data_IF_669981484670
#
_entry.id   IF_669981484670
#
_cell.length_a   1.000
_cell.length_b   1.000
_cell.length_c   1.000
_cell.angle_alpha   90.00
_cell.angle_beta   90.00
_cell.angle_gamma   90.00
#
_symmetry.space_group_name_H-M   'P 1'
#
loop_
_entity.id
_entity.type
_entity.pdbx_description
1 polymer ?
#
# COMPACT_ATOMS: atom_id res chain seq x y z
N UNK A 1 -16.76 -12.88 -12.60
CA UNK A 1 -16.45 -11.51 -12.05
C UNK A 1 -15.32 -12.01 -10.91
N UNK A 2 -14.15 -11.00 -11.22
CA UNK A 2 -13.59 -10.95 -10.36
C UNK A 2 -13.69 -10.73 -9.31
N UNK A 3 -13.32 -12.37 -8.16
CA UNK A 3 -14.05 -11.93 -6.38
C UNK A 3 -12.62 -10.32 -5.95
N UNK A 4 -13.12 -9.48 -6.30
CA UNK A 4 -12.41 -8.39 -5.77
C UNK A 4 -11.99 -8.64 -3.81
N UNK A 5 -11.17 -8.90 -3.47
CA UNK A 5 -10.61 -9.53 -2.16
C UNK A 5 -10.83 -8.07 -1.43
N UNK A 6 -11.92 -7.60 -0.64
CA UNK A 6 -11.84 -6.42 -0.06
C UNK A 6 -11.52 -6.82 1.43
N UNK A 7 -10.16 -7.15 1.61
CA UNK A 7 -9.53 -7.18 3.28
C UNK A 7 -8.77 -6.06 3.94
N UNK A 8 -8.69 -5.82 5.01
CA UNK A 8 -8.26 -4.93 5.78
C UNK A 8 -7.07 -5.65 6.40
N UNK A 9 -5.60 -5.16 5.91
CA UNK A 9 -4.66 -6.09 6.32
C UNK A 9 -3.41 -4.82 7.17
N UNK A 10 -2.95 -5.52 8.08
CA UNK A 10 -1.91 -4.75 8.58
C UNK A 10 -0.63 -4.43 7.68
N UNK A 11 -0.27 -3.16 7.63
CA UNK A 11 1.13 -2.93 6.40
C UNK A 11 2.32 -3.78 7.13
N UNK A 12 2.40 -4.71 7.53
CA UNK A 12 3.27 -4.84 7.87
C UNK A 12 3.51 -6.64 7.22
N UNK A 13 2.06 -7.27 6.70
CA UNK A 13 1.53 -8.00 6.42
C UNK A 13 1.28 -8.26 4.90
N UNK A 14 1.11 -6.95 4.49
CA UNK A 14 1.49 -6.28 2.89
C UNK A 14 2.90 -7.70 2.32
N UNK A 15 1.86 -7.54 0.88
CA UNK A 15 3.31 -8.24 -0.07
C UNK A 15 3.52 -7.39 -1.49
N UNK A 16 4.84 -7.47 -1.77
CA UNK A 16 5.08 -7.42 -3.18
C UNK A 16 3.72 -7.58 -4.35
N UNK A 17 3.22 -7.33 -5.06
CA UNK A 17 2.33 -7.08 -6.11
C UNK A 17 0.82 -6.95 -5.19
N UNK A 18 0.35 -6.77 -3.92
CA UNK A 18 -0.85 -6.52 -3.27
C UNK A 18 -1.24 -5.06 -4.39
N UNK A 19 -2.59 -4.74 -4.56
CA UNK A 19 -3.45 -4.08 -4.49
C UNK A 19 -4.16 -3.54 -3.47
N UNK A 20 -3.53 -2.01 -3.05
CA UNK A 20 -3.83 -1.72 -1.91
C UNK A 20 -4.47 -0.23 -2.56
N UNK A 21 -6.35 0.31 -2.21
CA UNK A 21 -6.96 1.08 -2.27
C UNK A 21 -7.15 2.17 -1.19
N UNK A 22 -6.71 3.11 -0.83
CA UNK A 22 -6.94 3.90 0.34
C UNK A 22 -6.83 5.05 0.13
N UNK A 23 -7.53 6.48 0.98
CA UNK A 23 -7.38 7.23 1.31
C UNK A 23 -6.16 7.97 1.29
N UNK A 24 -5.71 8.83 0.64
CA UNK A 24 -4.14 9.98 0.84
C UNK A 24 -4.48 10.99 2.16
N UNK A 25 -3.99 10.56 3.56
CA UNK A 25 -4.67 11.50 4.38
C UNK A 25 -3.49 12.54 4.28
N UNK A 26 -2.01 12.47 4.24
CA UNK A 26 -1.18 13.72 4.45
C UNK A 26 0.45 12.80 3.45
N UNK A 27 0.37 12.42 2.57
CA UNK A 27 1.29 11.90 1.40
C UNK A 27 1.81 12.95 0.76
N UNK A 28 3.26 13.60 0.85
CA UNK A 28 3.87 14.46 -0.26
C UNK A 28 3.23 14.83 -1.60
N UNK A 29 3.61 15.82 -2.40
CA UNK A 29 3.36 15.71 -3.97
C UNK A 29 3.54 14.35 -4.57
N UNK A 30 3.42 14.23 -5.76
CA UNK A 30 1.88 15.07 -5.97
C UNK A 30 0.74 14.04 -5.73
N UNK A 31 0.68 13.44 -4.87
CA UNK A 31 -0.59 12.81 -3.97
C UNK A 31 -1.69 13.92 -3.78
N UNK A 32 -2.72 13.82 -3.68
CA UNK A 32 -3.69 14.95 -3.26
C UNK A 32 -4.40 14.51 -2.02
N UNK A 33 -4.14 15.23 -1.20
CA UNK A 33 -4.92 14.51 0.36
C UNK A 33 -6.47 14.44 0.45
N UNK A 34 -7.17 13.40 0.41
CA UNK A 34 -8.30 13.28 0.79
C UNK A 34 -9.04 12.45 -0.77
N UNK A 35 -7.87 11.96 -1.89
CA UNK A 35 -7.97 11.34 -2.40
C UNK A 35 -8.00 9.80 -2.20
N UNK A 36 -8.93 8.76 -3.13
CA UNK A 36 -8.59 7.73 -3.27
C UNK A 36 -7.51 7.73 -4.12
N UNK A 37 -6.52 6.37 -3.85
CA UNK A 37 -5.44 5.78 -5.35
C UNK A 37 -5.21 4.18 -4.71
N UNK A 38 -5.30 4.00 -5.87
CA UNK A 38 -4.60 2.06 -6.23
C UNK A 38 -3.06 2.81 -6.56
N UNK A 39 -2.77 1.46 -5.60
CA UNK A 39 -1.64 1.41 -5.61
C UNK A 39 -0.97 -0.17 -5.40
N UNK A 40 0.09 -0.91 -6.54
CA UNK A 40 0.45 -1.54 -5.87
C UNK A 40 1.65 -1.36 -5.49
N UNK A 41 1.77 -2.90 -4.25
CA UNK A 41 2.76 -2.57 -3.31
C UNK A 41 4.30 -3.48 -4.00
N UNK A 42 5.53 -2.70 -3.67
CA UNK A 42 6.76 -2.80 -4.51
C UNK A 42 7.63 -3.49 -3.67
N UNK A 43 7.71 -3.22 -2.19
CA UNK A 43 8.61 -3.23 -1.32
C UNK A 43 7.69 -2.79 0.07
N UNK A 44 8.40 -3.60 1.06
CA UNK A 44 8.06 -2.79 2.34
C UNK A 44 9.31 -3.34 3.16
N UNK A 45 9.74 -2.01 4.03
CA UNK A 45 11.15 -1.77 4.53
C UNK A 45 10.48 -1.25 5.79
N UNK A 46 10.58 -1.90 7.11
CA UNK A 46 10.59 -1.63 8.49
C UNK A 46 12.24 -0.54 8.61
N UNK A 47 12.11 0.63 8.63
CA UNK A 47 13.30 1.26 8.75
C UNK A 47 13.55 1.67 9.98
N UNK A 48 12.53 1.58 11.12
CA UNK A 48 12.74 1.74 12.52
C UNK A 48 11.32 0.92 13.42
N UNK A 49 11.08 1.16 14.66
CA UNK A 49 10.17 0.70 15.51
C UNK A 49 8.67 1.41 14.95
N UNK A 50 8.99 2.18 14.87
CA UNK A 50 7.95 3.14 14.22
C UNK A 50 6.93 3.65 13.25
N UNK A 51 7.89 3.47 12.46
CA UNK A 51 7.78 3.68 10.94
C UNK A 51 8.39 2.19 10.01
N UNK A 52 7.68 2.45 9.07
CA UNK A 52 6.84 1.23 8.05
C UNK A 52 7.30 1.78 6.77
N UNK A 53 8.69 1.68 5.95
CA UNK A 53 7.97 2.19 4.53
C UNK A 53 7.56 0.99 3.38
N UNK A 54 6.35 1.96 2.77
CA UNK A 54 5.55 0.90 1.49
C UNK A 54 6.62 1.41 0.25
N UNK A 55 7.46 0.89 -0.27
CA UNK A 55 7.39 1.19 -1.49
C UNK A 55 6.25 0.79 -2.84
N UNK A 56 5.38 1.32 -3.42
CA UNK A 56 4.99 1.51 -4.17
C UNK A 56 4.31 2.30 -5.44
N UNK A 57 4.07 1.27 -6.61
CA UNK A 57 3.52 2.05 -8.33
C UNK A 57 2.40 2.01 -8.31
N UNK A 58 2.17 3.50 -8.81
CA UNK A 58 0.86 4.28 -9.21
C UNK A 58 1.10 4.94 -10.42
N UNK A 59 0.26 4.38 -11.34
CA UNK A 59 0.17 5.33 -12.51
C UNK A 59 1.46 4.96 -12.98
N UNK A 60 2.23 3.93 -13.17
CA UNK A 60 3.60 3.57 -13.53
C UNK A 60 5.02 4.46 -12.57
N UNK A 61 4.49 5.22 -11.67
CA UNK A 61 5.62 5.93 -11.12
C UNK A 61 5.39 5.50 -9.47
N UNK A 62 7.33 5.03 -9.34
CA UNK A 62 7.48 4.73 -8.21
C UNK A 62 7.66 5.56 -7.01
N UNK A 63 6.85 5.27 -5.88
CA UNK A 63 6.74 6.48 -4.81
C UNK A 63 7.35 5.21 -3.47
N UNK A 64 7.80 5.99 -2.08
CA UNK A 64 8.06 5.49 -0.85
C UNK A 64 6.87 6.36 -0.03
N UNK A 65 5.84 5.58 0.89
CA UNK A 65 4.79 6.08 1.76
C UNK A 65 5.07 5.41 3.10
N UNK A 66 4.92 6.54 4.15
CA UNK A 66 5.58 6.40 5.25
C UNK A 66 4.35 5.55 6.06
N UNK A 67 4.08 4.85 6.71
CA UNK A 67 3.27 4.04 7.80
C UNK A 67 3.40 3.95 8.83
N UNK A 68 2.71 4.10 9.88
CA UNK A 68 2.86 3.61 11.50
C UNK A 68 2.83 1.99 11.42
N UNK A 69 3.19 0.91 11.90
CA UNK A 69 3.60 -0.21 12.16
C UNK A 69 2.49 -1.25 12.15
N UNK A 70 1.47 -0.55 12.96
CA UNK A 70 -0.15 -1.00 13.87
C UNK A 70 -1.21 -0.48 12.73
N UNK A 71 -0.97 0.51 11.80
CA UNK A 71 -1.46 1.00 10.43
C UNK A 71 -2.18 -0.69 9.67
N UNK A 72 -3.44 -0.40 9.58
CA UNK A 72 -4.24 -1.34 8.64
C UNK A 72 -4.65 -0.50 6.95
N UNK A 73 -4.17 -1.36 6.14
CA UNK A 73 -5.16 -0.49 4.74
C UNK A 73 -6.04 -1.71 4.58
N UNK A 74 -6.61 -1.45 2.88
CA UNK A 74 -7.40 -2.41 2.34
C UNK A 74 -6.99 -2.66 1.10
N UNK A 75 -6.45 -3.51 1.03
CA UNK A 75 -6.86 -4.69 -0.23
C UNK A 75 -7.27 -5.05 -0.73
N UNK A 76 -7.70 -5.10 -2.04
CA UNK A 76 -8.55 -5.36 -3.12
C UNK A 76 -8.13 -6.28 -4.02
N UNK A 77 -6.78 -6.70 -4.14
CA UNK A 77 -6.37 -7.55 -4.84
C UNK A 77 -5.30 -7.95 -4.38
N UNK A 78 -4.82 -8.86 -3.78
CA UNK A 78 -3.47 -9.89 -3.79
C UNK A 78 -2.70 -10.36 -4.69
N UNK A 79 -1.48 -9.73 -4.32
CA UNK A 79 0.08 -10.33 -4.75
C UNK A 79 0.21 -11.48 -5.05
N UNK A 80 -0.09 -12.10 -6.55
CA UNK A 80 0.37 -13.60 -7.24
C UNK A 80 1.92 -14.01 -6.32
N UNK A 81 1.70 -14.59 -5.14
CA UNK A 81 3.10 -15.42 -4.89
C UNK A 81 3.59 -15.99 -5.97
N UNK A 82 4.51 -15.37 -6.96
CA UNK A 82 5.62 -16.01 -7.52
C UNK A 82 6.09 -17.14 -7.15
N UNK A 83 5.42 -18.53 -7.69
CA UNK A 83 6.03 -19.53 -6.70
C UNK A 83 7.37 -20.35 -7.50
#
# INVERSE_FOLDING_TARGET
MTDQLVQGRNVLDLRPGDVVRERNVDWPEPFTAGEFYDYTVAEIDRVNTTTVHVGIVTDGFPAAVPYSPDQWVTVVEEGKASR
#
